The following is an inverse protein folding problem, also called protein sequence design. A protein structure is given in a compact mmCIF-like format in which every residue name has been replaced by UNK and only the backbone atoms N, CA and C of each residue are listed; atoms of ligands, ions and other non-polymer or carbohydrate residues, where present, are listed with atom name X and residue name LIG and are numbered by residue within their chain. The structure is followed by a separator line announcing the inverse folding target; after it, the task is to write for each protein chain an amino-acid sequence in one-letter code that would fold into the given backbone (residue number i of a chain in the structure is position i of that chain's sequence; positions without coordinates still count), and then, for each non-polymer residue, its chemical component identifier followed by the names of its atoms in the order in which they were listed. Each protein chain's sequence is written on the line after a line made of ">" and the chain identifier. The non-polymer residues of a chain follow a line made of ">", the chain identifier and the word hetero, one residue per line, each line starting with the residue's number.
data_IF_858505102581
#
_entry.id   IF_858505102581
#
_cell.length_a   1.000
_cell.length_b   1.000
_cell.length_c   1.000
_cell.angle_alpha   90.00
_cell.angle_beta   90.00
_cell.angle_gamma   90.00
#
_symmetry.space_group_name_H-M   'P 1'
#
loop_
_entity.id
_entity.type
_entity.pdbx_description
1 polymer ?
#
# COMPACT_ATOMS: atom_id res chain seq x y z
N UNK A 1 29.76 10.57 -20.86
CA UNK A 1 29.70 10.55 -19.26
C UNK A 1 29.92 12.84 -19.05
N UNK A 2 31.17 13.14 -19.78
CA UNK A 2 31.48 14.97 -19.99
C UNK A 2 30.40 15.64 -20.27
N UNK A 3 29.20 15.29 -20.94
CA UNK A 3 28.80 16.20 -22.04
C UNK A 3 27.25 15.76 -21.21
N UNK A 4 26.82 14.87 -19.81
CA UNK A 4 26.17 14.62 -19.01
C UNK A 4 24.80 14.00 -19.64
N UNK A 5 25.07 13.18 -20.75
CA UNK A 5 23.97 12.95 -21.58
C UNK A 5 23.58 10.80 -20.80
N UNK A 6 24.91 10.69 -20.03
CA UNK A 6 24.90 9.64 -19.17
C UNK A 6 24.60 9.72 -17.90
N UNK A 7 23.65 9.04 -17.34
CA UNK A 7 23.50 9.54 -15.86
C UNK A 7 23.00 7.74 -14.80
N UNK A 8 23.46 7.80 -13.76
CA UNK A 8 23.27 6.35 -12.83
C UNK A 8 21.43 6.58 -12.30
N UNK A 9 20.92 5.91 -12.86
CA UNK A 9 19.11 5.67 -12.30
C UNK A 9 19.12 4.30 -11.53
N UNK A 10 18.29 4.69 -10.87
CA UNK A 10 17.49 3.26 -10.40
C UNK A 10 16.11 3.01 -11.30
N UNK A 11 15.80 1.63 -11.25
CA UNK A 11 14.80 0.91 -11.90
C UNK A 11 14.09 -0.25 -11.52
N UNK A 12 12.73 0.09 -11.45
CA UNK A 12 11.85 -1.24 -11.14
C UNK A 12 12.30 -2.57 -12.29
N UNK A 13 12.74 -3.84 -11.69
CA UNK A 13 12.77 -4.67 -12.84
C UNK A 13 11.72 -5.94 -11.96
N UNK A 14 11.52 -6.85 -12.90
CA UNK A 14 11.35 -8.03 -12.87
C UNK A 14 12.65 -8.90 -12.14
N UNK A 15 12.11 -9.80 -11.26
CA UNK A 15 13.63 -10.51 -10.57
C UNK A 15 13.41 -11.64 -10.17
N UNK A 16 14.27 -12.28 -10.66
CA UNK A 16 13.81 -14.10 -10.30
C UNK A 16 15.08 -14.73 -8.86
N UNK A 17 14.36 -14.54 -7.86
CA UNK A 17 15.06 -15.04 -6.57
C UNK A 17 16.25 -16.61 -6.81
N UNK A 18 15.46 -16.98 -7.52
CA UNK A 18 16.03 -18.89 -8.09
C UNK A 18 17.03 -18.52 -9.13
N UNK A 19 17.46 -17.34 -10.05
CA UNK A 19 18.42 -16.95 -10.77
C UNK A 19 19.29 -16.35 -10.71
N UNK A 20 18.79 -15.66 -9.55
CA UNK A 20 19.42 -13.96 -8.73
C UNK A 20 19.85 -13.20 -9.92
N UNK A 21 19.05 -13.11 -10.78
CA UNK A 21 19.24 -12.04 -11.86
C UNK A 21 17.68 -11.49 -12.38
N UNK A 22 18.09 -10.21 -13.15
CA UNK A 22 16.87 -9.76 -13.09
C UNK A 22 16.16 -10.20 -14.38
N UNK A 23 14.75 -10.37 -14.76
CA UNK A 23 14.43 -10.73 -16.05
C UNK A 23 13.99 -9.69 -17.02
N UNK A 24 14.19 -9.83 -18.14
CA UNK A 24 13.55 -9.24 -19.40
C UNK A 24 12.11 -9.14 -19.18
N UNK A 25 10.89 -8.24 -19.30
CA UNK A 25 10.15 -8.35 -19.66
C UNK A 25 9.64 -9.58 -20.37
N UNK A 26 9.91 -9.81 -21.52
CA UNK A 26 9.79 -11.23 -22.47
C UNK A 26 9.80 -12.24 -21.62
N UNK A 27 10.86 -12.73 -20.73
CA UNK A 27 10.88 -13.93 -19.74
C UNK A 27 9.98 -13.82 -19.13
N UNK A 28 9.42 -12.36 -18.16
CA UNK A 28 8.63 -12.23 -17.17
C UNK A 28 6.78 -12.49 -17.69
N UNK A 29 7.14 -12.18 -18.65
CA UNK A 29 5.50 -12.94 -19.11
C UNK A 29 5.39 -14.12 -19.81
N UNK A 30 6.21 -15.05 -19.68
CA UNK A 30 6.47 -16.37 -20.15
C UNK A 30 5.82 -17.40 -18.99
N UNK A 31 5.07 -18.49 -19.69
CA UNK A 31 4.54 -19.24 -18.74
C UNK A 31 3.08 -18.62 -17.61
N UNK A 32 2.08 -17.50 -18.26
CA UNK A 32 1.68 -16.81 -16.73
C UNK A 32 0.60 -18.21 -16.64
N UNK A 33 0.17 -18.40 -15.34
CA UNK A 33 -0.82 -19.41 -15.06
C UNK A 33 -0.90 -18.54 -13.32
N UNK A 34 -2.70 -18.84 -13.79
CA UNK A 34 -3.67 -18.27 -12.23
C UNK A 34 -3.21 -19.33 -11.15
N UNK A 35 -3.27 -18.44 -10.18
CA UNK A 35 -2.69 -19.12 -8.72
C UNK A 35 -3.53 -18.43 -7.79
N UNK A 36 -3.93 -19.09 -7.06
CA UNK A 36 -4.81 -18.16 -5.50
C UNK A 36 -3.58 -18.05 -4.74
N UNK A 37 -3.98 -16.77 -4.50
CA UNK A 37 -2.62 -15.99 -3.53
C UNK A 37 -3.65 -15.27 -2.44
N UNK A 38 -2.60 -15.48 -0.89
CA UNK A 38 -3.79 -14.81 0.01
C UNK A 38 -3.82 -13.53 -0.28
N UNK A 39 -4.62 -12.65 0.01
CA UNK A 39 -5.24 -11.27 0.03
C UNK A 39 -5.19 -11.11 1.21
N UNK A 40 -5.14 -9.62 1.78
CA UNK A 40 -5.23 -8.81 3.08
C UNK A 40 -5.55 -7.64 2.92
N UNK A 41 -6.56 -7.46 4.05
CA UNK A 41 -6.69 -6.15 3.75
C UNK A 41 -6.12 -5.35 5.08
N UNK A 42 -6.13 -4.17 5.14
CA UNK A 42 -5.15 -3.47 6.36
C UNK A 42 -5.55 -2.33 6.60
N UNK A 43 -5.54 -1.96 7.98
CA UNK A 43 -5.80 -0.53 8.73
C UNK A 43 -5.11 0.09 8.70
N UNK A 44 -4.90 1.27 8.18
CA UNK A 44 -3.88 2.39 8.51
C UNK A 44 -4.62 3.44 9.10
N UNK A 45 -4.14 3.58 10.51
CA UNK A 45 -5.11 4.73 11.12
C UNK A 45 -3.97 6.09 11.19
N UNK A 46 -5.21 7.16 10.95
CA UNK A 46 -4.51 8.44 10.46
C UNK A 46 -3.38 8.74 12.33
N UNK A 47 -2.80 10.21 11.67
CA UNK A 47 -1.78 10.14 12.43
C UNK A 47 -2.87 11.27 13.80
N UNK A 48 -3.33 11.96 12.78
CA UNK A 48 -4.63 13.29 13.53
C UNK A 48 -5.42 12.78 14.50
N UNK A 49 -6.40 11.20 14.17
CA UNK A 49 -7.04 10.70 14.61
C UNK A 49 -6.90 9.34 14.39
N UNK A 50 -6.45 8.15 15.39
CA UNK A 50 -5.95 6.88 15.12
C UNK A 50 -7.51 5.81 15.60
N UNK A 51 -8.78 6.62 15.62
CA UNK A 51 -9.54 5.79 15.93
C UNK A 51 -10.55 5.84 14.15
N UNK A 52 -9.78 6.61 13.39
CA UNK A 52 -10.00 6.60 12.22
C UNK A 52 -8.54 5.79 10.80
N UNK A 53 -9.07 4.76 10.27
CA UNK A 53 -7.97 4.48 9.40
C UNK A 53 -8.47 4.22 7.97
N UNK A 54 -7.32 4.02 7.34
CA UNK A 54 -7.69 3.61 5.59
C UNK A 54 -7.64 2.29 5.65
N UNK A 55 -8.77 1.82 5.05
CA UNK A 55 -8.82 0.46 4.43
C UNK A 55 -8.00 -0.16 3.23
N UNK A 56 -6.55 -0.23 3.01
CA UNK A 56 -6.00 -0.57 1.93
C UNK A 56 -5.69 -2.40 1.82
N UNK A 57 -6.25 -2.33 0.85
CA UNK A 57 -6.27 -3.82 -0.17
C UNK A 57 -4.75 -4.54 -0.77
N UNK A 58 -4.24 -5.51 -0.57
CA UNK A 58 -3.14 -5.88 -1.25
C UNK A 58 -3.21 -7.55 -1.25
N UNK A 59 -2.56 -8.53 -2.22
CA UNK A 59 -2.36 -9.35 -2.49
C UNK A 59 -0.91 -10.23 -2.85
N UNK A 60 0.15 -8.78 -1.91
CA UNK A 60 1.06 -8.89 -2.19
C UNK A 60 2.09 -8.45 -0.12
N UNK A 61 0.88 -9.23 0.30
CA UNK A 61 1.70 -9.10 1.98
C UNK A 61 2.83 -9.09 2.39
N UNK A 62 3.72 -9.54 1.54
CA UNK A 62 5.16 -9.53 2.15
C UNK A 62 5.47 -7.93 1.90
N UNK A 63 5.39 -7.83 0.84
CA UNK A 63 5.59 -5.73 0.82
C UNK A 63 5.25 -4.84 1.31
N UNK A 64 4.46 -4.73 2.54
CA UNK A 64 3.79 -4.03 3.47
C UNK A 64 5.56 -3.38 4.06
N UNK A 65 6.13 -4.35 4.87
CA UNK A 65 7.70 -3.56 5.82
C UNK A 65 7.86 -2.26 4.58
N UNK A 66 7.84 -2.22 3.56
CA UNK A 66 7.97 -1.75 2.30
C UNK A 66 7.28 -0.10 2.26
N UNK A 67 6.09 -0.87 2.70
CA UNK A 67 5.14 0.75 2.10
C UNK A 67 5.58 2.15 2.86
N UNK A 68 5.59 2.75 2.43
CA UNK A 68 5.32 4.19 2.16
C UNK A 68 5.03 5.40 2.31
N UNK A 69 3.63 4.78 1.41
CA UNK A 69 2.28 5.55 1.23
C UNK A 69 1.00 4.92 0.73
N UNK A 70 0.24 5.62 0.87
CA UNK A 70 -1.38 5.20 0.19
C UNK A 70 -1.61 5.77 -0.72
N UNK A 71 -2.43 5.49 -1.78
CA UNK A 71 -2.85 6.21 -3.29
C UNK A 71 -3.94 5.91 -3.36
N UNK A 72 -4.64 7.06 -3.52
CA UNK A 72 -6.09 7.29 -4.03
C UNK A 72 -6.77 7.90 -5.03
N UNK A 73 -7.50 7.47 -5.80
CA UNK A 73 -8.00 8.18 -7.22
C UNK A 73 -8.30 9.85 -6.44
N UNK A 74 -8.42 10.74 -7.31
CA UNK A 74 -8.52 12.19 -6.81
C UNK A 74 -10.09 12.40 -7.11
N UNK A 75 -10.53 12.05 -8.18
CA UNK A 75 -12.36 11.92 -8.47
C UNK A 75 -12.87 10.90 -7.65
N UNK A 76 -12.49 10.42 -7.29
CA UNK A 76 -13.17 9.26 -6.46
C UNK A 76 -14.05 9.32 -4.77
N UNK A 77 -15.28 8.95 -4.49
CA UNK A 77 -15.26 8.89 -3.65
C UNK A 77 -15.45 8.11 -2.72
N UNK A 78 -14.73 8.26 -1.46
CA UNK A 78 -14.63 7.50 -0.18
C UNK A 78 -15.50 7.65 0.91
N UNK A 79 -15.83 6.86 1.34
CA UNK A 79 -16.65 7.20 2.40
C UNK A 79 -16.14 6.36 3.73
N UNK A 80 -16.61 7.03 4.93
CA UNK A 80 -15.92 6.80 6.27
C UNK A 80 -17.41 5.70 7.07
N UNK A 81 -17.08 4.73 7.70
CA UNK A 81 -17.96 3.53 7.91
C UNK A 81 -17.64 3.02 9.34
N UNK A 82 -17.94 3.05 9.92
CA UNK A 82 -18.14 2.21 11.23
C UNK A 82 -17.24 0.55 11.21
N UNK A 83 -16.72 -0.09 11.53
CA UNK A 83 -16.61 -1.09 12.19
C UNK A 83 -17.63 -1.54 13.18
N UNK A 84 -17.85 -2.71 12.78
CA UNK A 84 -19.23 -3.42 13.05
C UNK A 84 -18.23 -4.30 14.66
N UNK A 85 -17.15 -4.63 14.52
CA UNK A 85 -16.02 -4.57 15.72
C UNK A 85 -14.83 -3.32 16.18
N UNK A 86 -14.50 -2.42 16.94
CA UNK A 86 -13.50 -2.18 17.02
C UNK A 86 -12.47 -3.13 17.32
N UNK A 87 -11.11 -2.60 16.63
CA UNK A 87 -9.74 -3.52 16.38
C UNK A 87 -9.30 -3.24 18.44
N UNK A 88 -8.51 -4.03 18.01
CA UNK A 88 -7.73 -4.26 19.80
C UNK A 88 -6.84 -2.45 19.75
N UNK A 89 -6.25 -2.00 18.46
CA UNK A 89 -5.43 -0.93 18.51
C UNK A 89 -6.72 0.56 18.68
N UNK A 90 -8.08 -0.01 18.67
CA UNK A 90 -8.71 1.22 19.19
C UNK A 90 -9.25 2.32 17.90
N UNK A 91 -9.15 1.65 16.77
CA UNK A 91 -9.73 1.99 15.40
C UNK A 91 -11.54 1.65 15.59
N UNK A 92 -11.68 2.59 15.18
CA UNK A 92 -13.60 2.77 15.01
C UNK A 92 -13.95 2.37 13.51
N UNK A 93 -13.46 3.66 13.27
CA UNK A 93 -14.05 3.55 11.90
C UNK A 93 -12.96 3.48 10.19
N UNK A 94 -13.45 2.85 9.43
CA UNK A 94 -12.53 2.87 8.00
C UNK A 94 -12.96 3.36 6.77
N UNK A 95 -12.18 4.48 6.11
CA UNK A 95 -12.17 5.00 5.28
C UNK A 95 -12.18 3.52 4.08
N UNK A 96 -13.01 3.82 2.86
CA UNK A 96 -13.09 2.93 1.70
C UNK A 96 -13.46 3.51 0.59
N UNK A 97 -13.67 3.75 -0.78
CA UNK A 97 -14.26 3.42 -1.87
C UNK A 97 -15.52 3.47 -1.72
N UNK A 98 -16.61 3.72 -1.80
CA UNK A 98 -17.91 4.14 -2.02
C UNK A 98 -18.17 2.73 -2.90
N UNK A 99 -18.04 2.72 -4.27
CA UNK A 99 -18.42 1.35 -4.66
C UNK A 99 -17.77 0.33 -4.26
N UNK A 100 -16.66 0.07 -3.68
CA UNK A 100 -16.12 -1.51 -2.76
C UNK A 100 -16.74 -1.52 -1.65
N UNK A 101 -17.49 -0.61 -1.16
CA UNK A 101 -17.88 -0.54 0.57
C UNK A 101 -18.77 -2.04 0.77
N UNK A 102 -19.65 -2.44 -0.25
CA UNK A 102 -20.68 -3.74 0.01
C UNK A 102 -19.56 -5.03 -0.06
N UNK A 103 -18.22 -4.54 -0.62
CA UNK A 103 -17.54 -5.95 -0.63
C UNK A 103 -17.02 -6.41 0.70
N UNK A 104 -17.54 -5.46 1.68
CA UNK A 104 -16.74 -5.48 2.93
C UNK A 104 -17.53 -5.67 4.25
N UNK A 105 -19.03 -5.81 4.03
CA UNK A 105 -20.41 -5.56 4.51
C UNK A 105 -20.06 -6.57 5.97
N UNK A 106 -19.16 -7.25 5.79
CA UNK A 106 -19.19 -8.13 7.10
C UNK A 106 -18.18 -7.53 8.18
N UNK A 107 -17.68 -6.22 7.71
CA UNK A 107 -16.43 -5.30 8.92
C UNK A 107 -17.05 -4.48 8.95
N UNK A 108 -18.18 -3.72 8.05
CA UNK A 108 -18.69 -2.11 8.48
C UNK A 108 -20.02 -2.11 8.40
N UNK A 109 -20.06 -1.42 9.28
CA UNK A 109 -21.86 -0.86 9.30
C UNK A 109 -22.24 -0.11 8.08
N UNK A 110 -22.60 -0.62 6.79
CA UNK A 110 -22.98 0.12 5.66
C UNK A 110 -24.08 1.14 6.08
N UNK A 111 -25.16 0.47 6.52
CA UNK A 111 -26.23 1.67 7.07
C UNK A 111 -26.17 2.84 8.02
N UNK A 112 -24.63 3.39 8.50
CA UNK A 112 -23.75 4.53 9.09
C UNK A 112 -22.92 5.10 8.34
N UNK A 113 -23.07 6.04 7.53
CA UNK A 113 -22.10 6.86 6.77
C UNK A 113 -21.78 8.28 7.38
N UNK A 114 -20.61 7.79 8.19
CA UNK A 114 -20.27 8.95 8.77
C UNK A 114 -19.59 10.00 8.19
N UNK A 115 -18.74 10.04 7.29
CA UNK A 115 -18.37 11.19 6.42
C UNK A 115 -18.24 10.81 5.48
N UNK A 116 -17.76 11.49 4.04
CA UNK A 116 -17.83 11.66 2.75
C UNK A 116 -16.65 12.36 2.04
N UNK A 117 -16.00 12.06 1.37
CA UNK A 117 -14.45 12.76 0.84
C UNK A 117 -14.28 12.39 -0.86
N UNK A 118 -13.81 13.35 -1.45
CA UNK A 118 -12.66 12.57 -2.31
C UNK A 118 -11.57 12.38 -2.53
N UNK A 119 -11.22 11.97 -3.25
CA UNK A 119 -9.45 11.30 -2.99
C UNK A 119 -8.45 12.64 -2.95
N UNK A 120 -9.31 14.06 -3.85
CA UNK A 120 -8.28 14.94 -3.37
C UNK A 120 -8.53 15.65 -2.21
N UNK A 121 -9.35 15.45 -1.73
CA UNK A 121 -9.67 16.06 -0.28
C UNK A 121 -9.36 14.92 0.97
N UNK A 122 -8.43 13.99 0.52
CA UNK A 122 -8.19 12.74 1.58
C UNK A 122 -6.73 12.94 1.37
N UNK A 123 -6.03 13.20 0.10
CA UNK A 123 -4.56 13.55 -0.31
C UNK A 123 -3.94 14.69 0.90
N UNK A 124 -2.88 13.65 1.45
CA UNK A 124 -2.03 14.73 2.44
C UNK A 124 -1.62 14.46 3.57
N UNK A 125 -3.40 13.59 3.92
CA UNK A 125 -3.59 13.11 5.20
C UNK A 125 -1.94 11.97 5.91
N UNK A 126 -1.61 11.94 7.01
CA UNK A 126 -0.46 11.23 6.95
C UNK A 126 -1.44 9.96 8.22
N UNK A 127 -0.50 9.23 8.22
CA UNK A 127 -1.35 7.62 9.04
C UNK A 127 0.13 6.82 9.40
N UNK A 128 -0.28 6.37 10.81
CA UNK A 128 0.89 5.67 11.46
C UNK A 128 1.37 4.66 10.45
N UNK A 129 2.91 4.30 10.61
CA UNK A 129 3.23 3.57 9.81
C UNK A 129 3.09 1.62 10.49
N UNK A 130 2.95 0.70 9.49
CA UNK A 130 2.64 -0.50 10.33
C UNK A 130 3.45 -1.27 10.85
N UNK A 131 4.78 -0.98 10.50
CA UNK A 131 5.82 -1.59 10.78
C UNK A 131 7.30 -0.23 11.38
N UNK A 132 8.07 -0.40 12.25
CA UNK A 132 8.97 1.20 12.61
C UNK A 132 9.97 1.15 11.72
N UNK A 133 10.37 -0.26 10.61
CA UNK A 133 11.70 -0.05 9.93
C UNK A 133 12.21 1.11 9.28
N UNK A 134 10.78 2.32 9.18
CA UNK A 134 11.57 3.56 8.33
C UNK A 134 10.10 5.05 8.92
N UNK A 135 9.75 4.98 10.19
CA UNK A 135 9.77 5.78 10.79
C UNK A 135 10.48 6.95 10.53
N UNK A 136 11.67 7.25 10.65
CA UNK A 136 12.17 8.61 10.12
C UNK A 136 12.25 8.99 8.56
N UNK A 137 11.83 8.16 8.10
CA UNK A 137 11.33 8.67 6.75
C UNK A 137 9.67 9.60 6.79
N UNK A 138 9.06 9.73 7.54
CA UNK A 138 8.04 10.48 8.04
C UNK A 138 8.16 11.95 7.94
N UNK A 139 9.49 12.44 8.87
CA UNK A 139 9.79 13.48 8.54
C UNK A 139 10.06 14.02 6.93
N UNK A 140 10.32 13.38 6.08
CA UNK A 140 10.80 13.12 4.20
C UNK A 140 9.46 13.15 3.69
N UNK A 141 8.23 13.34 4.14
CA UNK A 141 7.17 12.94 3.92
C UNK A 141 6.69 11.68 3.20
N UNK A 142 6.90 10.45 3.77
CA UNK A 142 6.40 9.29 3.84
C UNK A 142 5.37 9.00 4.61
N UNK A 143 4.24 7.85 4.26
CA UNK A 143 3.43 7.73 5.83
C UNK A 143 2.19 8.49 5.27
N UNK A 144 1.66 8.99 4.27
CA UNK A 144 0.70 9.84 3.69
C UNK A 144 0.03 9.50 3.04
N UNK A 145 -1.16 10.12 2.35
CA UNK A 145 -2.22 9.37 1.51
C UNK A 145 -1.70 10.64 0.14
N UNK A 146 -1.61 9.68 -0.96
CA UNK A 146 -1.20 10.61 -2.42
C UNK A 146 -2.12 10.36 -3.29
N UNK A 147 -2.03 10.98 -4.41
CA UNK A 147 -3.01 11.26 -5.84
C UNK A 147 -2.40 9.46 -6.87
N UNK A 148 -2.92 8.84 -7.20
CA UNK A 148 -2.80 7.46 -8.14
C UNK A 148 -3.80 7.65 -9.46
N UNK A 149 -3.17 7.82 -10.46
CA UNK A 149 -4.47 7.60 -11.49
C UNK A 149 -4.76 6.13 -11.75
N UNK A 150 -3.56 5.47 -11.78
CA UNK A 150 -4.10 3.71 -11.75
C UNK A 150 -4.49 3.13 -10.56
N UNK A 151 -5.09 3.84 -9.62
CA UNK A 151 -6.18 3.11 -8.53
C UNK A 151 -7.34 3.18 -9.35
N UNK A 152 -8.10 1.96 -9.42
CA UNK A 152 -9.10 0.90 -10.22
C UNK A 152 -10.36 1.23 -8.79
N UNK A 153 -11.66 1.16 -9.05
CA UNK A 153 -13.06 0.83 -8.86
C UNK A 153 -13.03 -1.03 -8.79
N UNK A 154 -12.58 -1.75 -9.90
CA UNK A 154 -13.03 -2.90 -9.99
C UNK A 154 -12.19 -4.11 -8.57
N UNK A 155 -11.35 -3.33 -8.11
CA UNK A 155 -11.14 -4.45 -7.06
C UNK A 155 -10.62 -3.97 -5.73
N UNK A 156 -10.07 -4.87 -4.87
CA UNK A 156 -9.90 -4.14 -3.39
C UNK A 156 -10.69 -3.29 -2.68
N UNK A 157 -9.92 -2.51 -2.07
CA UNK A 157 -11.02 -1.40 -1.27
C UNK A 157 -10.68 0.15 -2.37
N UNK A 158 -9.83 0.06 -3.31
CA UNK A 158 -10.42 2.00 -3.77
C UNK A 158 -8.75 2.22 -3.50
N UNK A 159 -8.54 2.15 -2.57
CA UNK A 159 -6.96 2.42 -1.49
C UNK A 159 -6.09 1.50 -1.95
N UNK A 160 -4.84 1.74 -2.70
CA UNK A 160 -3.72 1.28 -3.07
C UNK A 160 -1.85 1.24 -2.01
N UNK A 161 -2.22 0.49 -1.23
CA UNK A 161 -0.68 0.36 -0.38
C UNK A 161 0.28 0.55 -1.32
N UNK A 162 1.42 1.29 -1.05
CA UNK A 162 2.75 1.95 -2.06
C UNK A 162 3.86 1.66 -1.38
N UNK A 163 4.17 0.12 -2.23
CA UNK A 163 6.03 0.01 -2.01
C UNK A 163 6.72 0.28 -3.00
N UNK A 164 7.48 1.46 -2.88
CA UNK A 164 7.89 1.47 -4.22
C UNK A 164 9.14 0.85 -4.74
N UNK A 165 9.62 0.53 -4.02
CA UNK A 165 10.70 -1.13 -4.65
C UNK A 165 10.40 -2.27 -5.67
N UNK A 166 9.48 -2.69 -5.23
CA UNK A 166 8.20 -3.86 -5.65
C UNK A 166 7.39 -3.43 -6.71
N UNK A 167 6.73 -2.23 -7.07
CA UNK A 167 5.98 -1.26 -7.84
C UNK A 167 6.33 -0.70 -8.84
N UNK A 168 6.13 -0.65 -10.13
CA UNK A 168 6.85 0.53 -11.28
C UNK A 168 5.59 1.72 -11.06
N UNK A 169 4.91 1.46 -10.86
CA UNK A 169 3.62 2.52 -10.36
C UNK A 169 4.15 3.32 -9.01
N UNK A 170 4.16 2.10 -8.20
CA UNK A 170 4.43 2.58 -7.11
C UNK A 170 5.95 3.44 -6.85
N UNK A 171 6.78 3.19 -7.77
CA UNK A 171 7.78 3.93 -7.57
C UNK A 171 8.20 4.96 -8.60
N UNK A 172 7.45 5.22 -9.44
CA UNK A 172 7.40 6.48 -10.44
C UNK A 172 6.08 7.83 -9.30
N UNK A 173 5.08 7.12 -8.90
CA UNK A 173 4.20 7.62 -7.90
C UNK A 173 5.23 8.70 -6.54
N UNK A 174 5.90 7.40 -5.81
CA UNK A 174 6.53 7.96 -4.79
C UNK A 174 7.34 8.83 -5.27
N UNK A 175 8.37 8.47 -6.47
CA UNK A 175 9.25 10.15 -7.07
C UNK A 175 8.82 11.34 -7.46
N UNK A 176 7.34 11.14 -7.72
CA UNK A 176 7.12 12.18 -8.42
C UNK A 176 6.92 13.30 -6.51
N UNK A 177 6.25 12.57 -5.85
CA UNK A 177 5.57 12.84 -4.40
C UNK A 177 7.01 13.25 -3.94
N UNK A 178 8.22 13.45 -3.99
CA UNK A 178 9.90 12.96 -3.44
C UNK A 178 9.75 12.36 -2.26
N UNK A 179 9.21 11.25 -2.41
CA UNK A 179 9.06 10.33 -1.25
C UNK A 179 10.34 9.15 -1.74
N UNK A 180 11.52 9.05 -0.82
CA UNK A 180 12.39 8.81 -1.14
C UNK A 180 12.56 6.86 -1.14
N UNK A 181 12.97 6.43 -2.37
CA UNK A 181 13.55 4.82 -1.90
C UNK A 181 13.70 3.90 -0.65
N UNK A 182 12.73 3.07 -0.10
CA UNK A 182 13.17 2.34 0.80
C UNK A 182 12.78 0.66 0.34
N UNK A 183 14.50 -0.24 -0.03
CA UNK A 183 14.54 -1.29 -0.31
C UNK A 183 14.94 -2.00 0.84
N UNK A 184 13.94 -2.95 1.45
CA UNK A 184 14.05 -3.72 2.61
C UNK A 184 14.73 -5.13 1.93
N UNK A 185 15.58 -5.29 0.64
CA UNK A 185 15.93 -6.51 0.45
C UNK A 185 17.55 -6.72 -0.14
N UNK A 186 17.89 -7.90 0.81
CA UNK A 186 19.40 -8.36 0.77
C UNK A 186 20.05 -8.16 -0.61
N UNK A 187 21.05 -8.25 -1.18
CA UNK A 187 21.87 -8.93 -1.98
C UNK A 187 21.44 -9.83 -2.96
N UNK A 188 20.81 -11.21 -2.02
CA UNK A 188 19.92 -12.54 -2.78
C UNK A 188 18.64 -12.02 -2.97
N UNK A 189 17.78 -10.53 -2.43
CA UNK A 189 16.57 -10.08 -2.97
C UNK A 189 15.46 -10.90 -1.91
N UNK A 190 16.07 -11.51 -0.90
CA UNK A 190 15.36 -12.19 0.19
C UNK A 190 14.44 -10.54 0.91
N UNK A 191 13.35 -10.71 1.35
CA UNK A 191 13.21 -9.68 2.32
C UNK A 191 13.93 -10.22 3.60
N UNK A 192 14.59 -9.01 4.12
CA UNK A 192 14.83 -8.88 5.53
C UNK A 192 13.94 -9.35 6.71
N UNK A 193 12.79 -9.02 6.63
CA UNK A 193 11.97 -9.08 7.75
C UNK A 193 10.36 -10.09 7.41
N UNK A 194 11.04 -11.22 6.30
CA UNK A 194 9.99 -12.03 5.67
C UNK A 194 9.39 -13.11 7.37
N UNK A 195 9.88 -13.36 8.04
CA UNK A 195 10.05 -13.52 9.12
C UNK A 195 9.14 -13.43 10.08
N UNK A 196 9.02 -12.20 10.47
CA UNK A 196 8.38 -10.65 11.23
C UNK A 196 7.18 -11.02 10.68
N UNK A 197 6.56 -11.32 9.25
CA UNK A 197 5.35 -11.01 8.71
C UNK A 197 4.67 -11.94 9.17
N UNK A 198 4.70 -13.09 9.09
CA UNK A 198 4.39 -14.17 9.51
C UNK A 198 3.74 -13.87 10.61
N UNK A 199 4.65 -13.59 11.93
CA UNK A 199 4.04 -13.14 13.31
C UNK A 199 2.77 -12.36 13.41
N UNK A 200 3.10 -11.09 12.36
CA UNK A 200 2.29 -9.60 12.17
C UNK A 200 1.08 -9.89 11.74
N UNK A 201 0.92 -10.62 10.84
CA UNK A 201 0.06 -11.19 9.79
C UNK A 201 -0.80 -11.93 10.69
N UNK A 202 -0.84 -12.37 11.81
CA UNK A 202 -1.62 -13.08 12.78
C UNK A 202 -2.71 -12.48 13.45
N UNK A 203 -1.93 -10.71 13.58
CA UNK A 203 -2.53 -9.84 14.18
C UNK A 203 -3.41 -8.47 12.96
N UNK A 204 -3.45 -8.84 11.57
CA UNK A 204 -3.94 -7.66 10.85
C UNK A 204 -4.76 -9.08 9.91
N UNK A 205 -4.86 -10.27 10.25
CA UNK A 205 -6.20 -11.23 9.41
C UNK A 205 -6.79 -11.65 10.18
N UNK A 206 -7.66 -11.00 11.05
CA UNK A 206 -8.40 -11.01 11.73
C UNK A 206 -9.21 -10.05 11.63
N UNK A 207 -9.87 -9.40 10.50
CA UNK A 207 -11.12 -8.76 10.44
C UNK A 207 -11.88 -9.86 10.03
#
# INVERSE_FOLDING_TARGET
>A
WKKKLVYQGKKVVPYSWRLTAPLSNFEALQNYKSVQDPAVSVLFPFTENPQEAMLAWTTTPWTLPANLALAVHKDFTYVKYPLLQPTASGVRFAWVLRERAQAYAKELDLSREEDEKRGQDIAGRTYEPLFPYYESRAKAGAFRVILGDFVSKEDGTGIVHMAPAFGEDDFFACQREKIELADPTDLERSEEHTSELQSHLNLVCRL
#
